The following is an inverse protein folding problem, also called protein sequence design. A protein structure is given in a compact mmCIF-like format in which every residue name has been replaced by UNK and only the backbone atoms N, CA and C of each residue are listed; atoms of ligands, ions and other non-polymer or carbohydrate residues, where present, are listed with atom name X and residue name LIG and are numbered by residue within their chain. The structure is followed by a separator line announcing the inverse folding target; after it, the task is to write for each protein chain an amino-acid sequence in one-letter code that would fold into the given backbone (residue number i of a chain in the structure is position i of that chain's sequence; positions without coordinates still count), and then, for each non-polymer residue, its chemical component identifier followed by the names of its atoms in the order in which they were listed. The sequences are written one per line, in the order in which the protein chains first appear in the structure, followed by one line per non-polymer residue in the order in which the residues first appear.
data_IF_832998346712
#
_entry.id   IF_832998346712
#
_cell.length_a   1.000
_cell.length_b   1.000
_cell.length_c   1.000
_cell.angle_alpha   90.00
_cell.angle_beta   90.00
_cell.angle_gamma   90.00
#
_symmetry.space_group_name_H-M   'P 1'
#
loop_
_entity.id
_entity.type
_entity.pdbx_description
1 polymer ?
#
# COMPACT_ATOMS: atom_id res chain seq x y z
N UNK A 1 -8.64 -8.68 -16.83
CA UNK A 1 -7.91 -8.02 -16.23
C UNK A 1 -7.31 -8.55 -14.45
N UNK A 2 -6.42 -9.43 -14.76
CA UNK A 2 -5.92 -10.35 -13.44
C UNK A 2 -4.41 -10.02 -13.46
N UNK A 3 -4.28 -9.17 -12.61
CA UNK A 3 -2.92 -8.52 -12.10
C UNK A 3 -1.71 -9.99 -11.85
N UNK A 4 -2.22 -11.31 -11.64
CA UNK A 4 -1.83 -12.17 -11.28
C UNK A 4 -0.56 -12.21 -12.54
N UNK A 5 -1.05 -12.38 -13.97
CA UNK A 5 0.18 -12.37 -14.78
C UNK A 5 1.06 -11.28 -14.89
N UNK A 6 0.91 -10.06 -14.92
CA UNK A 6 1.70 -9.19 -14.90
C UNK A 6 2.85 -9.04 -13.82
N UNK A 7 2.22 -9.81 -12.24
CA UNK A 7 3.09 -9.63 -11.56
C UNK A 7 4.03 -10.60 -11.28
N UNK A 8 3.22 -11.47 -12.05
CA UNK A 8 4.34 -13.08 -12.11
C UNK A 8 5.64 -12.68 -12.65
N UNK A 9 4.84 -12.22 -13.97
CA UNK A 9 6.03 -11.87 -15.17
C UNK A 9 7.34 -11.13 -14.74
N UNK A 10 7.02 -10.04 -14.07
CA UNK A 10 7.97 -8.82 -13.26
C UNK A 10 8.38 -9.54 -12.24
N UNK A 11 7.49 -10.09 -11.47
CA UNK A 11 8.83 -10.64 -10.53
C UNK A 11 9.66 -11.54 -10.92
N UNK A 12 9.38 -12.69 -12.10
CA UNK A 12 10.81 -13.53 -12.89
C UNK A 12 11.33 -12.79 -13.56
N UNK A 13 11.39 -11.21 -13.90
CA UNK A 13 12.31 -11.12 -14.98
C UNK A 13 12.93 -10.03 -13.67
N UNK A 14 12.65 -9.40 -12.90
CA UNK A 14 13.45 -9.14 -11.21
C UNK A 14 15.20 -10.33 -11.33
N UNK A 15 14.09 -11.50 -10.87
CA UNK A 15 15.30 -12.42 -11.07
C UNK A 15 15.89 -13.10 -11.92
N UNK A 16 15.82 -12.75 -13.07
CA UNK A 16 16.19 -13.55 -14.35
C UNK A 16 15.41 -14.63 -14.65
N UNK A 17 14.64 -14.77 -14.60
CA UNK A 17 14.32 -16.60 -14.29
C UNK A 17 13.08 -16.42 -15.95
N UNK A 18 13.63 -17.41 -16.77
CA UNK A 18 12.65 -17.65 -17.63
C UNK A 18 11.23 -18.61 -18.02
N UNK A 19 10.29 -18.66 -18.80
CA UNK A 19 9.48 -19.27 -18.26
C UNK A 19 9.90 -20.49 -18.61
N UNK A 20 11.05 -21.33 -19.41
CA UNK A 20 11.12 -22.76 -19.44
C UNK A 20 11.65 -23.24 -18.21
N UNK A 21 12.16 -22.23 -17.79
CA UNK A 21 13.23 -22.90 -15.89
C UNK A 21 11.99 -22.79 -15.03
N UNK A 22 11.05 -21.52 -15.13
CA UNK A 22 10.19 -21.92 -13.83
C UNK A 22 8.46 -22.80 -14.36
N UNK A 23 8.70 -23.55 -15.37
CA UNK A 23 7.69 -24.14 -15.66
C UNK A 23 8.02 -25.48 -15.33
N UNK A 24 9.31 -25.73 -15.35
CA UNK A 24 10.34 -26.77 -15.60
C UNK A 24 10.03 -27.16 -13.60
N UNK A 25 10.73 -26.18 -13.11
CA UNK A 25 10.72 -26.13 -11.29
C UNK A 25 9.44 -26.30 -10.53
N UNK A 26 8.18 -25.62 -11.42
CA UNK A 26 7.35 -25.81 -10.84
C UNK A 26 6.17 -27.04 -11.48
N UNK A 27 6.96 -28.23 -12.34
CA UNK A 27 6.16 -29.15 -12.96
C UNK A 27 5.19 -29.16 -13.14
N UNK A 28 4.84 -28.11 -14.18
CA UNK A 28 4.18 -27.44 -15.18
C UNK A 28 4.24 -27.48 -16.71
N UNK A 29 3.05 -27.88 -18.04
CA UNK A 29 3.28 -27.67 -19.13
C UNK A 29 3.82 -25.85 -19.47
N UNK A 30 4.87 -25.59 -20.16
CA UNK A 30 5.58 -24.60 -20.59
C UNK A 30 4.16 -23.54 -21.18
N UNK A 31 3.84 -24.68 -22.49
CA UNK A 31 2.37 -23.83 -22.98
C UNK A 31 1.29 -23.24 -22.17
N UNK A 32 0.82 -24.37 -21.16
CA UNK A 32 -0.20 -23.72 -19.90
C UNK A 32 0.48 -22.46 -19.19
N UNK A 33 1.89 -22.52 -18.90
CA UNK A 33 2.06 -21.42 -17.98
C UNK A 33 2.20 -20.42 -19.02
N UNK A 34 2.35 -20.48 -20.00
CA UNK A 34 2.25 -19.41 -20.93
C UNK A 34 0.98 -18.99 -21.42
N UNK A 35 0.05 -19.67 -21.39
CA UNK A 35 -1.03 -19.01 -21.86
C UNK A 35 -1.79 -18.10 -20.41
N UNK A 36 -1.31 -18.79 -19.20
CA UNK A 36 -1.80 -18.13 -17.92
C UNK A 36 -1.30 -16.54 -17.89
N UNK A 37 0.25 -16.56 -18.18
CA UNK A 37 1.49 -15.39 -18.26
C UNK A 37 0.81 -14.31 -19.32
N UNK A 38 -0.19 -14.92 -20.05
CA UNK A 38 -0.42 -14.26 -21.26
C UNK A 38 -1.76 -13.52 -20.88
N UNK A 39 -2.40 -14.08 -19.43
CA UNK A 39 -4.04 -13.92 -19.19
C UNK A 39 -4.84 -14.07 -20.33
N UNK A 40 -4.67 -15.18 -20.85
CA UNK A 40 -5.66 -16.04 -22.13
C UNK A 40 -5.97 -17.54 -21.34
N UNK A 41 -5.34 -17.76 -19.86
CA UNK A 41 -6.64 -18.85 -19.17
C UNK A 41 -5.93 -17.87 -17.60
N UNK A 42 -7.13 -18.30 -16.88
CA UNK A 42 -6.64 -18.08 -15.49
C UNK A 42 -5.78 -19.34 -14.55
N UNK A 43 -5.04 -18.96 -13.66
CA UNK A 43 -4.41 -19.96 -12.90
C UNK A 43 -5.34 -21.07 -12.38
N UNK A 44 -4.96 -22.23 -12.05
CA UNK A 44 -5.67 -23.03 -11.13
C UNK A 44 -4.77 -23.01 -9.40
N UNK A 45 -5.35 -22.90 -8.95
CA UNK A 45 -4.85 -23.06 -7.47
C UNK A 45 -3.70 -23.45 -7.05
N UNK A 46 -3.96 -25.21 -7.46
CA UNK A 46 -2.56 -25.59 -7.89
C UNK A 46 -0.94 -24.59 -8.36
N UNK A 47 -1.48 -24.02 -9.54
CA UNK A 47 -0.56 -23.35 -10.33
C UNK A 47 -0.41 -22.04 -9.62
N UNK A 48 -1.29 -21.48 -9.08
CA UNK A 48 -0.85 -20.30 -7.85
C UNK A 48 -0.01 -20.27 -6.75
N UNK A 49 -0.42 -21.62 -5.96
CA UNK A 49 0.48 -22.33 -5.17
C UNK A 49 2.01 -22.21 -5.60
N UNK A 50 2.31 -23.33 -6.72
CA UNK A 50 3.20 -23.42 -7.16
C UNK A 50 4.03 -22.39 -7.33
N UNK A 51 3.41 -21.27 -7.89
CA UNK A 51 4.33 -20.07 -8.39
C UNK A 51 4.48 -19.06 -7.28
N UNK A 52 4.13 -19.06 -6.31
CA UNK A 52 3.51 -18.72 -5.06
C UNK A 52 4.99 -19.58 -4.25
N UNK A 53 5.18 -20.25 -3.81
CA UNK A 53 5.89 -20.98 -3.90
C UNK A 53 7.75 -20.45 -4.26
N UNK A 54 7.46 -20.77 -5.64
CA UNK A 54 8.72 -20.66 -6.33
C UNK A 54 9.34 -18.98 -6.35
N UNK A 55 8.02 -18.37 -5.95
CA UNK A 55 8.57 -16.65 -5.82
C UNK A 55 8.74 -16.50 -4.76
N UNK A 56 8.74 -17.09 -3.62
CA UNK A 56 8.49 -17.05 -2.36
C UNK A 56 7.59 -15.30 -2.10
N UNK A 57 6.34 -15.39 -2.37
CA UNK A 57 5.28 -14.77 -1.89
C UNK A 57 4.72 -15.13 -1.09
N UNK A 58 4.95 -15.76 -0.24
CA UNK A 58 3.96 -16.25 1.50
C UNK A 58 2.94 -16.17 1.33
N UNK A 59 1.91 -16.44 0.06
CA UNK A 59 0.72 -16.71 -0.03
C UNK A 59 -0.25 -16.09 -1.02
N UNK A 60 0.53 -14.91 -1.09
CA UNK A 60 0.14 -13.49 -1.82
C UNK A 60 -0.14 -14.06 -3.07
N UNK A 61 0.49 -14.60 -3.65
CA UNK A 61 0.29 -14.79 -5.19
C UNK A 61 -0.75 -16.02 -5.28
N UNK A 62 -1.39 -16.84 -4.18
CA UNK A 62 -2.78 -17.39 -4.37
C UNK A 62 -3.74 -17.02 -3.54
N UNK A 63 -3.42 -16.18 -2.71
CA UNK A 63 -4.27 -15.05 -2.05
C UNK A 63 -4.97 -14.01 -3.23
N UNK A 64 -4.03 -13.50 -4.09
CA UNK A 64 -4.23 -12.45 -4.91
C UNK A 64 -5.11 -13.72 -6.41
N UNK A 65 -4.88 -14.61 -6.75
CA UNK A 65 -5.65 -15.74 -7.66
C UNK A 65 -7.00 -16.01 -7.04
N UNK A 66 -7.26 -16.09 -5.67
CA UNK A 66 -8.62 -16.63 -5.46
C UNK A 66 -9.27 -15.05 -4.83
N UNK A 67 -9.09 -13.68 -4.89
CA UNK A 67 -9.42 -12.74 -4.46
C UNK A 67 -10.52 -12.42 -5.20
N UNK A 68 -10.90 -13.20 -6.78
CA UNK A 68 -12.18 -13.02 -7.35
C UNK A 68 -12.73 -14.26 -7.13
N UNK A 69 -13.56 -14.74 -7.18
CA UNK A 69 -15.03 -15.84 -7.84
C UNK A 69 -14.99 -16.06 -9.40
N UNK A 70 -15.28 -16.63 -9.87
CA UNK A 70 -15.62 -17.27 -11.37
C UNK A 70 -17.28 -15.88 -11.51
N UNK A 71 -17.70 -16.00 -10.30
CA UNK A 71 -18.87 -14.54 -10.29
C UNK A 71 -18.80 -13.18 -10.12
N UNK A 72 -17.93 -13.01 -9.19
CA UNK A 72 -17.40 -11.75 -9.43
C UNK A 72 -16.14 -11.66 -10.65
N UNK A 73 -15.79 -12.56 -11.26
CA UNK A 73 -14.71 -12.29 -12.85
C UNK A 73 -15.75 -11.60 -13.59
N UNK A 74 -17.30 -12.54 -13.51
CA UNK A 74 -17.80 -12.09 -14.48
C UNK A 74 -19.21 -10.82 -14.17
N UNK A 75 -19.05 -10.69 -13.17
CA UNK A 75 -19.56 -9.19 -12.70
C UNK A 75 -18.91 -7.68 -13.31
N UNK A 76 -17.83 -8.31 -12.80
CA UNK A 76 -16.26 -7.19 -13.14
C UNK A 76 -16.53 -7.13 -14.85
N UNK A 77 -16.40 -8.26 -16.18
CA UNK A 77 -16.24 -8.41 -17.04
C UNK A 77 -17.46 -7.78 -17.58
N UNK A 78 -18.68 -7.93 -17.17
CA UNK A 78 -19.99 -7.00 -17.28
C UNK A 78 -19.97 -5.68 -17.27
N UNK A 79 -19.45 -5.06 -16.04
CA UNK A 79 -19.84 -3.70 -15.55
C UNK A 79 -18.81 -2.91 -16.59
N UNK A 80 -17.57 -3.65 -17.03
CA UNK A 80 -16.68 -3.28 -18.43
C UNK A 80 -17.17 -3.02 -19.82
N UNK A 81 -18.88 -4.14 -19.97
CA UNK A 81 -19.31 -4.01 -21.01
C UNK A 81 -20.48 -3.08 -21.06
N UNK A 82 -20.80 -2.73 -20.00
CA UNK A 82 -21.83 -1.66 -19.84
C UNK A 82 -22.08 -0.90 -18.18
N UNK A 83 -21.18 -0.07 -18.39
CA UNK A 83 -20.75 0.74 -17.06
C UNK A 83 -21.69 1.31 -16.37
N UNK A 84 -22.87 2.22 -17.29
CA UNK A 84 -24.23 2.49 -16.91
C UNK A 84 -24.92 1.35 -15.90
N UNK A 85 -24.73 0.08 -16.01
CA UNK A 85 -25.22 -1.04 -15.45
C UNK A 85 -24.40 -1.39 -14.18
N UNK A 86 -23.10 -0.75 -13.87
CA UNK A 86 -22.67 -1.11 -12.83
C UNK A 86 -23.26 -0.73 -11.11
N UNK A 87 -23.08 -2.25 -10.65
CA UNK A 87 -23.20 -2.39 -9.23
C UNK A 87 -22.57 -2.49 -7.90
N UNK A 88 -22.75 -2.81 -6.62
CA UNK A 88 -22.44 -2.51 -5.31
C UNK A 88 -21.06 -3.62 -5.79
N UNK A 89 -21.38 -5.03 -6.08
CA UNK A 89 -20.28 -6.24 -6.40
C UNK A 89 -19.58 -5.38 -6.80
N UNK A 90 -19.39 -5.27 -7.89
CA UNK A 90 -18.20 -4.67 -8.55
C UNK A 90 -17.88 -3.79 -7.85
N UNK A 91 -17.81 -2.97 -7.02
CA UNK A 91 -16.55 -1.92 -6.34
C UNK A 91 -16.46 -2.99 -5.31
N UNK A 92 -17.40 -3.70 -4.30
CA UNK A 92 -16.44 -5.03 -3.42
C UNK A 92 -15.38 -5.80 -4.29
N UNK A 93 -15.72 -6.12 -5.37
CA UNK A 93 -14.95 -7.51 -5.95
C UNK A 93 -13.54 -6.31 -6.50
N UNK A 94 -13.55 -5.28 -6.69
CA UNK A 94 -12.08 -4.56 -7.03
C UNK A 94 -11.74 -4.15 -5.79
N UNK A 95 -12.25 -3.96 -4.50
CA UNK A 95 -11.54 -3.60 -3.31
C UNK A 95 -11.08 -4.84 -3.10
N UNK A 96 -11.38 -5.69 -3.26
CA UNK A 96 -10.84 -7.31 -2.26
C UNK A 96 -9.84 -7.23 -3.85
N UNK A 97 -9.75 -7.24 -4.71
CA UNK A 97 -8.54 -7.19 -5.59
C UNK A 97 -7.39 -5.72 -5.11
N UNK A 98 -7.72 -4.66 -4.75
CA UNK A 98 -6.86 -4.30 -4.47
C UNK A 98 -6.31 -4.56 -3.46
N UNK A 99 -7.22 -5.15 -2.06
CA UNK A 99 -6.61 -5.44 -0.75
C UNK A 99 -5.03 -6.38 -0.96
N UNK A 100 -5.70 -7.64 -1.81
CA UNK A 100 -4.57 -9.27 -2.20
C UNK A 100 -3.24 -8.04 -2.89
N UNK A 101 -3.67 -6.82 -3.97
CA UNK A 101 -3.02 -6.41 -4.58
C UNK A 101 -1.35 -5.62 -3.32
N UNK A 102 -2.29 -4.96 -2.33
CA UNK A 102 -1.31 -5.20 -1.30
C UNK A 102 -0.02 -5.78 -0.47
N UNK A 103 -1.03 -6.69 -0.66
CA UNK A 103 -0.42 -7.87 0.34
C UNK A 103 0.92 -8.83 -0.88
N UNK A 104 0.32 -8.53 -1.89
CA UNK A 104 1.49 -9.35 -2.74
C UNK A 104 2.53 -8.30 -3.13
N UNK A 105 2.38 -6.93 -2.69
CA UNK A 105 3.39 -6.11 -3.39
C UNK A 105 4.47 -5.82 -2.13
N UNK A 106 4.41 -6.16 -0.62
CA UNK A 106 5.05 -6.59 0.50
C UNK A 106 6.01 -7.75 -0.18
N UNK A 107 5.48 -8.53 -1.17
CA UNK A 107 6.73 -10.02 -1.15
C UNK A 107 7.18 -9.22 -2.46
N UNK A 108 6.50 -9.08 -3.63
CA UNK A 108 7.48 -9.11 -4.77
C UNK A 108 7.73 -7.53 -5.10
N UNK A 109 7.45 -6.37 -4.13
CA UNK A 109 8.19 -4.94 -4.43
C UNK A 109 7.04 -4.46 -5.52
N UNK A 110 7.75 -2.89 -4.83
CA UNK A 110 7.21 -1.91 -6.26
C UNK A 110 6.76 -2.24 -7.72
N UNK A 111 8.59 -2.22 -7.80
CA UNK A 111 8.75 -2.41 -9.42
C UNK A 111 7.67 -3.20 -10.32
N UNK A 112 7.55 -4.28 -9.78
CA UNK A 112 7.09 -5.44 -10.25
C UNK A 112 5.77 -5.20 -10.36
N UNK A 113 4.80 -4.71 -9.11
CA UNK A 113 3.65 -3.91 -8.96
C UNK A 113 2.83 -3.08 -10.04
N UNK A 114 3.52 -1.86 -9.99
CA UNK A 114 3.36 -0.59 -10.76
C UNK A 114 2.69 -0.65 -11.98
N UNK A 115 3.81 -1.77 -13.33
CA UNK A 115 2.94 -1.39 -14.18
C UNK A 115 1.39 -2.15 -14.55
N UNK A 116 1.10 -3.54 -14.06
CA UNK A 116 -0.34 -3.99 -13.90
C UNK A 116 -1.21 -3.13 -13.14
N UNK A 117 -0.37 -2.14 -12.02
CA UNK A 117 -1.85 -1.06 -11.43
C UNK A 117 -2.24 -0.17 -12.43
N UNK A 118 -1.23 0.33 -13.07
CA UNK A 118 -0.98 1.48 -13.95
C UNK A 118 -2.36 1.39 -14.97
N UNK A 119 -2.02 -0.21 -15.44
CA UNK A 119 -2.96 -0.64 -16.70
C UNK A 119 -4.39 -0.76 -16.21
N UNK A 120 -4.79 -0.95 -15.30
CA UNK A 120 -6.11 -1.21 -14.20
C UNK A 120 -6.07 -0.16 -13.72
N UNK A 121 -5.76 1.08 -13.83
CA UNK A 121 -6.55 2.13 -13.45
C UNK A 121 -7.16 3.09 -15.04
N UNK A 122 -6.02 2.56 -16.09
CA UNK A 122 -6.41 3.13 -17.13
C UNK A 122 -7.76 2.41 -17.57
N UNK A 123 -8.20 1.39 -16.91
CA UNK A 123 -9.42 0.91 -17.31
C UNK A 123 -10.14 0.61 -16.64
N UNK A 124 -10.04 0.86 -15.03
CA UNK A 124 -11.15 1.05 -14.24
C UNK A 124 -11.56 2.63 -13.86
N UNK A 125 -10.64 3.69 -14.42
CA UNK A 125 -10.93 5.08 -14.03
C UNK A 125 -12.49 5.18 -15.38
N UNK A 126 -11.94 4.83 -16.11
CA UNK A 126 -13.34 5.53 -17.44
C UNK A 126 -14.74 4.63 -16.58
N UNK A 127 -14.65 3.62 -16.22
CA UNK A 127 -15.83 2.97 -15.63
C UNK A 127 -16.00 3.80 -14.34
N UNK A 128 -15.35 4.57 -13.35
CA UNK A 128 -16.32 4.85 -12.37
C UNK A 128 -16.66 6.23 -13.06
N UNK A 129 -16.40 6.52 -14.01
CA UNK A 129 -16.97 8.01 -14.86
C UNK A 129 -17.83 7.91 -15.68
N UNK A 130 -18.19 6.97 -16.37
CA UNK A 130 -19.48 6.02 -16.45
C UNK A 130 -20.37 5.76 -15.57
N UNK A 131 -20.20 5.20 -14.61
CA UNK A 131 -21.16 4.69 -13.21
C UNK A 131 -22.20 5.68 -13.56
N UNK A 132 -22.93 5.40 -12.53
CA UNK A 132 -24.70 6.05 -12.45
C UNK A 132 -25.09 5.44 -11.36
N UNK A 133 -26.29 6.57 -10.57
CA UNK A 133 -27.12 6.19 -9.63
C UNK A 133 -26.18 5.82 -8.24
N UNK A 134 -26.63 5.02 -7.59
CA UNK A 134 -26.15 4.85 -6.05
C UNK A 134 -24.55 4.25 -6.09
N UNK A 135 -24.24 3.30 -6.96
CA UNK A 135 -22.83 2.99 -6.96
C UNK A 135 -21.65 3.60 -7.48
N UNK A 136 -21.85 5.16 -8.04
CA UNK A 136 -20.34 5.98 -8.49
C UNK A 136 -19.97 6.12 -7.21
N UNK A 137 -20.76 6.47 -5.92
CA UNK A 137 -19.70 7.14 -4.86
C UNK A 137 -18.45 5.47 -4.67
N UNK A 138 -19.32 4.38 -4.02
CA UNK A 138 -18.08 3.47 -3.61
C UNK A 138 -17.24 3.35 -4.47
N UNK A 139 -17.42 2.88 -6.28
CA UNK A 139 -16.50 2.85 -7.53
C UNK A 139 -15.65 4.31 -7.31
N UNK A 140 -15.99 5.47 -7.22
CA UNK A 140 -14.91 6.46 -7.30
C UNK A 140 -14.00 6.54 -6.08
N UNK A 141 -14.57 5.69 -4.85
CA UNK A 141 -14.00 5.53 -3.67
C UNK A 141 -12.96 4.59 -4.14
N UNK A 142 -12.95 3.53 -4.39
CA UNK A 142 -11.91 2.38 -4.93
C UNK A 142 -11.02 2.74 -5.98
N UNK A 143 -11.47 3.42 -6.85
CA UNK A 143 -10.89 4.16 -7.66
C UNK A 143 -9.56 5.16 -6.61
N UNK A 144 -9.74 6.32 -6.14
CA UNK A 144 -8.97 6.86 -5.75
C UNK A 144 -8.29 6.22 -4.74
N UNK A 145 -8.52 4.81 -3.81
CA UNK A 145 -7.54 4.23 -2.68
C UNK A 145 -6.78 3.71 -4.59
N UNK A 146 -7.41 2.96 -5.38
CA UNK A 146 -6.08 2.79 -6.77
C UNK A 146 -5.36 3.91 -7.09
N UNK A 147 -5.44 4.90 -7.14
CA UNK A 147 -4.82 6.00 -7.35
C UNK A 147 -3.49 6.35 -6.30
N UNK A 148 -4.02 6.32 -5.20
CA UNK A 148 -3.64 6.33 -3.80
C UNK A 148 -2.21 5.39 -3.87
N UNK A 149 -2.57 4.14 -3.98
CA UNK A 149 -2.00 2.92 -4.34
C UNK A 149 -0.85 2.77 -5.45
N UNK A 150 -1.22 3.75 -6.42
CA UNK A 150 -0.41 3.72 -7.18
C UNK A 150 0.99 4.92 -7.38
N UNK A 151 0.38 6.02 -6.41
CA UNK A 151 1.11 7.21 -5.68
C UNK A 151 2.24 6.21 -4.80
N UNK A 152 1.69 5.91 -3.60
CA UNK A 152 2.70 5.02 -3.04
C UNK A 152 3.95 4.38 -4.07
N UNK A 153 3.22 3.18 -4.64
CA UNK A 153 4.29 2.82 -5.57
C UNK A 153 5.43 3.48 -6.28
N UNK A 154 4.83 4.77 -6.86
CA UNK A 154 5.89 5.55 -7.39
C UNK A 154 6.90 6.19 -6.63
N UNK A 155 6.33 6.55 -5.27
CA UNK A 155 7.05 7.11 -4.34
C UNK A 155 8.24 5.87 -3.62
N UNK A 156 8.19 4.66 -3.42
CA UNK A 156 8.42 3.80 -2.75
C UNK A 156 10.27 3.63 -4.03
N UNK A 157 9.44 3.91 -5.08
CA UNK A 157 10.53 3.67 -6.13
C UNK A 157 11.36 5.35 -6.80
N UNK A 158 11.20 6.22 -5.63
CA UNK A 158 11.67 7.95 -5.58
C UNK A 158 11.05 8.35 -7.04
N UNK A 159 10.26 8.20 -7.56
CA UNK A 159 9.47 8.91 -8.69
C UNK A 159 8.42 9.97 -7.94
N UNK A 160 9.32 10.63 -7.59
CA UNK A 160 8.36 11.97 -6.93
C UNK A 160 7.11 12.57 -7.63
N UNK A 161 7.73 13.06 -8.80
CA UNK A 161 6.70 13.66 -9.25
C UNK A 161 5.47 13.18 -9.85
N UNK A 162 5.96 11.54 -10.13
CA UNK A 162 4.41 11.03 -10.63
C UNK A 162 3.60 10.60 -9.24
N UNK A 163 4.34 10.23 -7.94
CA UNK A 163 3.60 10.11 -6.93
C UNK A 163 3.00 11.19 -6.57
N UNK A 164 3.25 12.24 -6.16
CA UNK A 164 2.43 13.37 -5.98
C UNK A 164 1.52 14.00 -6.99
N UNK A 165 1.29 13.31 -8.36
CA UNK A 165 0.32 13.63 -9.31
C UNK A 165 -0.87 12.52 -8.82
N UNK A 166 -0.54 11.33 -8.63
CA UNK A 166 -1.82 10.30 -8.19
C UNK A 166 -1.97 10.45 -6.81
N UNK A 167 -1.12 10.77 -6.12
CA UNK A 167 -1.95 11.40 -4.42
C UNK A 167 -2.71 12.50 -4.86
N UNK A 168 -2.69 13.48 -5.58
CA UNK A 168 -3.31 14.76 -5.79
C UNK A 168 -4.70 14.18 -6.61
N UNK A 169 -4.78 13.38 -7.14
CA UNK A 169 -6.10 12.66 -7.81
C UNK A 169 -6.70 11.52 -6.89
N UNK A 170 -5.92 11.11 -6.04
CA UNK A 170 -6.34 10.44 -5.35
C UNK A 170 -7.26 11.09 -4.18
N UNK A 171 -6.87 12.33 -3.79
CA UNK A 171 -7.54 12.93 -3.00
C UNK A 171 -8.70 13.70 -3.59
N UNK A 172 -8.75 14.83 -4.65
CA UNK A 172 -9.48 15.01 -5.39
C UNK A 172 -10.84 14.13 -5.49
N UNK A 173 -10.96 12.67 -5.95
CA UNK A 173 -11.32 11.81 -5.95
C UNK A 173 -11.94 11.34 -4.67
N UNK A 174 -11.95 10.81 -4.01
CA UNK A 174 -11.63 10.81 -2.85
C UNK A 174 -13.00 11.64 -1.76
N UNK A 175 -12.54 12.96 -1.97
CA UNK A 175 -13.54 14.40 -1.34
C UNK A 175 -14.45 14.09 -2.16
N UNK A 176 -14.72 13.81 -3.91
CA UNK A 176 -16.20 13.46 -4.52
C UNK A 176 -16.72 11.82 -3.95
N UNK A 177 -16.24 10.80 -3.84
CA UNK A 177 -16.26 10.02 -3.25
C UNK A 177 -17.18 9.99 -1.45
N UNK A 178 -16.74 11.19 -0.86
CA UNK A 178 -16.71 11.14 0.72
C UNK A 178 -16.37 10.22 1.36
N UNK A 179 -15.10 9.67 1.05
CA UNK A 179 -14.16 8.75 1.43
C UNK A 179 -12.76 9.36 2.04
N UNK A 180 -13.01 9.78 3.73
CA UNK A 180 -12.54 10.76 3.92
C UNK A 180 -11.14 10.60 4.53
N UNK A 181 -11.06 8.92 4.94
CA UNK A 181 -9.92 8.10 5.12
C UNK A 181 -8.94 8.31 3.80
N UNK A 182 -9.51 7.52 2.92
CA UNK A 182 -8.90 7.67 1.56
C UNK A 182 -8.02 9.40 1.30
N UNK A 183 -8.83 10.47 1.32
CA UNK A 183 -8.08 11.33 1.23
C UNK A 183 -7.31 11.87 2.25
N UNK A 184 -7.47 11.53 3.95
CA UNK A 184 -6.14 11.67 4.63
C UNK A 184 -4.94 10.79 4.08
N UNK A 185 -5.20 9.52 4.11
CA UNK A 185 -4.32 8.41 3.63
C UNK A 185 -3.20 9.33 2.32
N UNK A 186 -4.38 9.67 1.33
CA UNK A 186 -2.84 10.59 0.40
C UNK A 186 -2.32 11.43 0.59
N UNK A 187 -3.18 12.38 1.18
CA UNK A 187 -2.79 13.92 1.97
C UNK A 187 -1.28 13.28 2.64
N UNK A 188 -1.53 12.09 3.91
CA UNK A 188 -0.13 12.07 4.40
C UNK A 188 1.32 11.44 3.60
N UNK A 189 0.54 10.71 2.43
CA UNK A 189 1.69 9.95 1.75
C UNK A 189 2.86 11.50 1.05
N UNK A 190 1.73 12.42 0.66
CA UNK A 190 2.66 13.70 0.43
C UNK A 190 3.58 13.86 1.40
N UNK A 191 3.55 13.84 2.59
CA UNK A 191 4.24 14.24 3.91
C UNK A 191 5.10 13.12 3.46
N UNK A 192 5.12 12.02 3.36
CA UNK A 192 6.42 10.97 3.27
C UNK A 192 7.19 11.34 1.61
N UNK A 193 6.66 12.25 0.90
CA UNK A 193 7.15 12.09 -0.38
C UNK A 193 8.24 13.23 0.26
N UNK A 194 7.66 14.58 1.32
CA UNK A 194 8.50 15.60 0.67
C UNK A 194 9.63 14.95 2.39
N UNK A 195 9.35 13.96 3.49
CA UNK A 195 10.46 13.67 4.14
C UNK A 195 11.14 12.85 3.55
N UNK A 196 11.30 12.24 2.41
CA UNK A 196 12.15 11.34 1.43
C UNK A 196 13.20 12.35 0.83
N UNK A 197 12.71 13.99 0.76
CA UNK A 197 13.26 15.18 -0.14
C UNK A 197 13.84 15.88 1.23
N UNK A 198 13.81 15.41 1.99
CA UNK A 198 14.36 16.41 3.37
C UNK A 198 13.30 17.96 3.54
N UNK A 199 11.84 18.18 3.12
CA UNK A 199 11.39 19.63 3.15
C UNK A 199 10.51 19.27 4.52
N UNK A 200 11.03 19.17 5.46
CA UNK A 200 10.39 18.60 7.06
C UNK A 200 9.36 19.81 7.21
N UNK A 201 9.37 20.86 6.88
CA UNK A 201 8.12 22.11 7.01
C UNK A 201 6.85 21.27 5.60
N UNK A 202 7.32 20.91 5.10
CA UNK A 202 6.52 20.38 4.47
C UNK A 202 5.31 18.79 5.00
N UNK A 203 6.81 18.27 5.76
CA UNK A 203 6.08 16.87 6.35
C UNK A 203 4.79 17.67 7.42
N UNK A 204 5.40 18.22 8.08
CA UNK A 204 4.59 19.06 8.76
C UNK A 204 3.35 19.56 8.75
N UNK A 205 3.74 20.72 7.62
CA UNK A 205 1.92 20.62 6.75
C UNK A 205 1.13 19.57 6.63
N UNK A 206 1.61 18.81 5.90
CA UNK A 206 0.80 17.53 5.03
C UNK A 206 0.58 16.80 6.36
N UNK A 207 1.34 16.51 7.33
CA UNK A 207 0.59 15.75 8.57
C UNK A 207 -0.41 16.13 9.15
N UNK A 208 -0.26 17.74 9.48
CA UNK A 208 -1.36 18.11 10.10
C UNK A 208 -2.71 18.32 9.43
N UNK A 209 -2.50 18.63 8.11
CA UNK A 209 -3.71 18.72 6.94
C UNK A 209 -4.30 17.23 7.18
N UNK A 210 -3.55 16.06 7.08
CA UNK A 210 -4.34 14.78 7.18
C UNK A 210 -5.00 14.34 8.64
N UNK A 211 -4.32 14.81 9.72
CA UNK A 211 -4.64 14.45 11.01
C UNK A 211 -5.60 15.59 11.69
N UNK A 212 -6.40 16.56 11.07
CA UNK A 212 -7.12 17.14 11.50
C UNK A 212 -8.61 17.09 9.98
N UNK A 213 -8.31 15.88 9.10
CA UNK A 213 -9.04 15.62 7.81
C UNK A 213 -10.60 15.13 8.25
N UNK A 214 -11.85 15.40 8.72
CA UNK A 214 -13.11 15.26 9.10
C UNK A 214 -13.78 13.83 8.87
N UNK A 215 -13.46 13.08 9.76
CA UNK A 215 -13.98 11.74 9.16
C UNK A 215 -12.59 10.67 8.99
N UNK A 216 -11.61 11.09 9.26
CA UNK A 216 -10.31 10.15 8.76
C UNK A 216 -10.45 8.98 10.12
N UNK A 217 -10.06 8.15 9.97
CA UNK A 217 -10.25 6.71 10.29
C UNK A 217 -8.97 7.26 11.71
N UNK A 218 -9.15 7.00 13.33
CA UNK A 218 -8.17 7.47 14.59
C UNK A 218 -6.67 6.49 14.18
N UNK A 219 -6.73 5.52 13.34
CA UNK A 219 -5.33 4.93 13.26
C UNK A 219 -4.34 5.49 11.86
N UNK A 220 -5.05 6.36 11.22
CA UNK A 220 -4.46 7.10 9.79
C UNK A 220 -3.74 8.13 11.15
N UNK A 221 -5.01 9.11 11.93
CA UNK A 221 -4.35 10.06 12.57
C UNK A 221 -3.28 10.26 13.43
N UNK A 222 -2.91 8.84 14.10
CA UNK A 222 -2.11 8.44 15.23
C UNK A 222 -0.84 8.87 14.35
N UNK A 223 -0.38 7.73 13.10
CA UNK A 223 0.53 7.82 12.19
C UNK A 223 1.24 9.17 12.12
N UNK A 224 -0.05 10.34 11.56
CA UNK A 224 0.04 11.74 10.82
C UNK A 224 0.56 12.50 12.31
N UNK A 225 0.05 11.66 13.28
CA UNK A 225 0.70 12.75 14.76
C UNK A 225 2.52 12.22 15.01
N UNK A 226 2.86 11.15 14.62
CA UNK A 226 3.76 10.62 14.48
C UNK A 226 4.83 11.42 13.30
N UNK A 227 4.36 11.75 12.06
CA UNK A 227 4.80 12.00 11.16
C UNK A 227 5.21 13.54 11.47
N UNK A 228 4.52 14.29 12.09
CA UNK A 228 4.29 15.68 12.63
C UNK A 228 5.39 15.73 13.80
N UNK A 229 5.39 14.94 14.89
CA UNK A 229 6.66 14.89 15.64
C UNK A 229 7.90 14.76 14.89
N UNK A 230 7.92 13.80 13.67
CA UNK A 230 8.98 13.59 13.34
C UNK A 230 9.68 14.37 12.53
N UNK A 231 9.03 15.17 11.63
CA UNK A 231 9.06 17.07 11.19
C UNK A 231 9.24 17.70 12.00
N UNK A 232 8.98 17.80 13.74
CA UNK A 232 9.46 18.50 14.28
C UNK A 232 10.56 18.67 15.19
N UNK A 233 10.94 17.27 15.41
CA UNK A 233 12.31 16.70 15.67
C UNK A 233 13.43 17.08 14.70
N UNK A 234 13.61 16.57 13.04
CA UNK A 234 14.33 17.36 12.29
C UNK A 234 14.58 18.73 11.96
N UNK A 235 13.75 19.44 12.53
CA UNK A 235 13.33 21.09 12.70
C UNK A 235 14.36 21.46 14.24
N UNK A 236 14.58 20.67 14.62
CA UNK A 236 15.13 20.87 15.95
C UNK A 236 13.87 21.41 17.40
N UNK A 237 12.91 21.04 16.62
CA UNK A 237 11.77 21.85 17.66
C UNK A 237 11.54 20.54 19.08
N UNK A 238 11.92 20.38 19.23
CA UNK A 238 12.14 18.86 20.60
C UNK A 238 11.09 19.34 21.35
N UNK A 239 10.46 20.69 21.68
CA UNK A 239 9.35 20.45 22.79
C UNK A 239 8.43 20.07 21.62
N UNK A 240 8.05 20.48 20.73
CA UNK A 240 6.78 20.29 19.48
C UNK A 240 6.72 18.75 18.98
N UNK A 241 7.78 18.37 19.29
CA UNK A 241 8.23 16.32 18.75
C UNK A 241 7.71 15.66 20.06
N UNK A 242 7.98 16.09 21.38
CA UNK A 242 7.92 15.63 22.50
C UNK A 242 5.92 15.35 23.14
N UNK A 243 5.72 16.73 22.49
CA UNK A 243 4.11 16.92 22.72
C UNK A 243 3.65 15.98 22.17
N UNK A 244 4.11 16.13 20.86
CA UNK A 244 3.14 15.14 19.90
C UNK A 244 3.54 13.59 19.60
N UNK A 245 4.32 13.23 20.71
CA UNK A 245 4.58 11.86 20.93
C UNK A 245 3.67 11.65 21.97
N UNK A 246 3.61 12.04 22.88
CA UNK A 246 2.40 11.94 24.17
C UNK A 246 0.99 11.90 23.42
N UNK A 247 1.26 12.90 23.06
CA UNK A 247 -0.78 13.08 22.18
C UNK A 247 -0.70 11.48 21.35
N UNK A 248 0.24 10.89 20.56
CA UNK A 248 0.33 9.80 20.10
C UNK A 248 -0.10 8.70 20.41
N UNK A 249 0.95 8.61 21.64
CA UNK A 249 0.16 7.73 22.66
C UNK A 249 -0.89 7.49 22.98
N UNK A 250 -1.17 8.94 23.69
CA UNK A 250 -2.90 8.70 23.96
C UNK A 250 -3.48 8.01 22.99
N UNK A 251 -3.95 8.66 21.94
CA UNK A 251 -4.53 8.37 21.08
C UNK A 251 -4.55 6.72 20.19
N UNK A 252 -3.27 6.37 20.67
CA UNK A 252 -3.46 3.98 20.41
C UNK A 252 -4.76 4.00 20.82
N UNK A 253 -4.92 4.28 22.15
CA UNK A 253 -5.63 3.66 22.70
C UNK A 253 -7.21 4.01 22.05
N UNK A 254 -7.80 4.44 21.53
CA UNK A 254 -8.58 4.77 21.00
C UNK A 254 -8.46 4.69 19.31
N UNK A 255 -7.68 4.00 18.77
CA UNK A 255 -7.40 3.28 17.84
C UNK A 255 -8.34 1.92 17.84
N UNK A 256 -9.12 2.07 16.82
CA UNK A 256 -9.70 0.65 16.42
C UNK A 256 -9.28 -0.54 15.47
N UNK A 257 -9.42 -1.43 14.92
CA UNK A 257 -8.91 -1.88 13.64
C UNK A 257 -8.28 -1.04 12.66
N UNK A 258 -7.49 -1.16 11.90
CA UNK A 258 -6.93 -0.68 11.09
C UNK A 258 -7.73 -0.49 9.76
N UNK A 259 -8.21 0.47 8.52
CA UNK A 259 -9.13 0.20 7.58
C UNK A 259 -8.02 -0.20 6.75
N UNK A 260 -8.47 -0.85 5.62
CA UNK A 260 -7.98 -1.73 4.33
C UNK A 260 -6.43 -0.98 3.97
N UNK A 261 -6.85 0.25 3.64
CA UNK A 261 -6.06 1.11 2.88
C UNK A 261 -4.42 1.21 3.82
N UNK A 262 -4.70 0.74 5.07
CA UNK A 262 -3.86 1.20 6.40
C UNK A 262 -3.63 0.15 7.38
N UNK A 263 -3.47 -1.00 6.44
CA UNK A 263 -3.87 -2.56 7.34
C UNK A 263 -2.97 -2.55 7.89
N UNK A 264 -1.44 -2.32 8.06
CA UNK A 264 -0.11 -2.72 8.59
C UNK A 264 -0.05 -1.77 9.66
N UNK A 265 -1.37 -0.48 10.18
CA UNK A 265 -0.85 0.16 10.82
C UNK A 265 -1.39 -0.41 12.42
N UNK A 266 -0.40 -0.72 13.51
CA UNK A 266 -1.21 -1.12 14.05
C UNK A 266 0.52 -0.92 15.28
N UNK A 267 0.70 -1.30 16.73
CA UNK A 267 1.75 -1.40 18.00
C UNK A 267 2.92 -1.22 17.07
N UNK A 268 3.15 -2.57 16.43
CA UNK A 268 4.83 -2.65 15.65
C UNK A 268 5.15 -1.29 14.55
N UNK A 269 4.36 -1.24 13.83
CA UNK A 269 4.53 -0.10 12.66
C UNK A 269 4.81 1.56 13.68
N UNK A 270 3.70 1.60 14.84
CA UNK A 270 3.93 2.91 15.63
C UNK A 270 5.20 3.30 15.90
N UNK A 271 5.60 1.75 17.02
CA UNK A 271 6.53 1.92 17.81
C UNK A 271 7.72 2.07 16.43
N UNK A 272 7.66 1.52 15.37
CA UNK A 272 8.87 1.54 14.81
C UNK A 272 9.35 3.71 14.38
N UNK A 273 8.01 4.50 13.89
CA UNK A 273 7.73 5.53 13.96
C UNK A 273 8.16 6.26 15.06
N UNK A 274 7.74 5.70 16.73
CA UNK A 274 8.35 6.69 17.72
C UNK A 274 9.90 6.47 17.64
N UNK A 275 10.47 5.27 17.91
CA UNK A 275 11.69 5.59 17.36
C UNK A 275 12.92 6.12 16.36
N UNK A 276 12.05 6.11 15.50
CA UNK A 276 12.52 7.61 14.25
C UNK A 276 12.63 8.98 14.55
N UNK A 277 11.76 8.99 15.53
CA UNK A 277 11.40 10.35 16.26
C UNK A 277 12.53 10.51 16.93
N UNK A 278 12.62 9.13 18.41
CA UNK A 278 13.54 9.73 19.19
C UNK A 278 15.22 9.48 18.78
N UNK A 279 15.20 8.89 17.10
CA UNK A 279 16.43 8.87 16.58
C UNK A 279 16.97 10.44 16.34
N UNK A 280 15.56 11.10 15.89
CA UNK A 280 15.75 12.48 15.33
C UNK A 280 16.32 13.80 16.39
N UNK A 281 15.55 13.05 17.69
CA UNK A 281 16.04 13.90 18.78
C UNK A 281 17.10 13.55 19.38
N UNK A 282 17.79 12.88 19.14
CA UNK A 282 19.33 12.13 19.37
C UNK A 282 18.89 11.03 21.00
N UNK A 283 18.10 10.80 20.80
CA UNK A 283 17.23 9.70 22.10
C UNK A 283 18.05 8.29 21.49
N UNK A 284 19.11 8.08 21.34
CA UNK A 284 19.68 6.87 20.76
C UNK A 284 19.49 5.37 21.56
N UNK A 285 19.65 5.22 22.72
CA UNK A 285 18.90 4.41 23.21
C UNK A 285 16.84 4.38 23.38
N UNK A 286 16.02 4.82 23.44
CA UNK A 286 14.89 5.07 23.12
C UNK A 286 14.34 4.53 21.89
N UNK A 287 15.41 5.17 20.78
CA UNK A 287 15.41 4.83 19.48
C UNK A 287 15.84 3.25 19.08
N UNK A 288 17.11 2.91 19.53
CA UNK A 288 16.93 1.46 19.90
C UNK A 288 16.14 0.63 20.16
N UNK A 289 15.51 0.56 21.11
CA UNK A 289 14.22 -0.10 21.92
C UNK A 289 12.62 0.28 21.00
N UNK A 290 12.80 0.75 20.86
CA UNK A 290 11.41 1.44 20.26
C UNK A 290 11.75 0.35 18.35
N UNK A 291 12.69 0.40 17.92
CA UNK A 291 12.76 0.22 16.44
C UNK A 291 12.89 -1.11 16.54
N UNK A 292 13.71 -1.64 17.55
CA UNK A 292 13.74 -3.53 17.91
C UNK A 292 12.63 -3.96 18.00
N UNK A 293 12.01 -3.42 18.95
CA UNK A 293 10.17 -3.89 19.27
C UNK A 293 9.18 -4.17 18.57
N UNK A 294 9.56 -2.84 17.57
CA UNK A 294 8.75 -2.55 16.66
C UNK A 294 9.03 -3.58 15.34
N UNK A 295 10.50 -4.32 14.83
CA UNK A 295 10.61 -4.77 14.08
C UNK A 295 10.15 -6.33 14.52
N UNK A 296 10.67 -6.33 15.66
CA UNK A 296 10.58 -8.14 16.24
C UNK A 296 8.75 -8.41 15.92
N UNK A 297 8.22 -7.51 16.33
CA UNK A 297 6.76 -7.57 16.60
C UNK A 297 5.73 -7.47 14.88
N UNK A 298 6.61 -7.29 13.92
CA UNK A 298 6.51 -7.44 12.35
C UNK A 298 5.75 -8.93 12.16
N UNK A 299 4.73 -9.04 11.57
CA UNK A 299 4.10 -10.29 11.38
C UNK A 299 4.66 -11.22 10.41
N UNK A 300 5.09 -12.16 10.19
CA UNK A 300 6.08 -12.87 9.23
C UNK A 300 6.33 -12.37 7.72
N UNK A 301 5.26 -12.18 7.35
CA UNK A 301 5.32 -12.12 6.22
C UNK A 301 5.74 -10.34 5.59
N UNK A 302 5.86 -9.25 6.63
CA UNK A 302 6.50 -7.97 6.74
C UNK A 302 7.60 -7.94 7.07
N UNK A 303 8.20 -9.05 7.84
CA UNK A 303 9.36 -8.88 8.07
C UNK A 303 10.33 -8.45 7.05
N UNK A 304 10.60 -9.11 6.23
CA UNK A 304 11.65 -8.43 5.00
C UNK A 304 11.14 -7.42 3.76
N UNK A 305 9.43 -7.24 4.08
CA UNK A 305 9.37 -6.19 3.22
C UNK A 305 10.12 -5.09 3.12
N UNK A 306 10.18 -4.54 1.39
CA UNK A 306 10.89 -3.64 1.40
C UNK A 306 11.09 -1.86 2.38
N UNK A 307 9.63 -1.83 2.81
CA UNK A 307 9.19 -0.64 3.06
C UNK A 307 10.37 -0.93 4.96
N UNK A 308 10.29 -2.17 5.16
CA UNK A 308 11.40 -1.99 6.27
C UNK A 308 12.76 -1.66 6.60
N UNK A 309 13.38 -1.36 5.35
CA UNK A 309 14.76 -1.25 5.57
C UNK A 309 15.11 -0.22 5.92
N UNK A 310 14.46 0.71 5.73
CA UNK A 310 14.61 2.29 6.59
C UNK A 310 14.71 2.19 8.34
N UNK A 311 13.89 1.31 8.76
CA UNK A 311 14.33 1.56 10.62
C UNK A 311 15.03 0.21 10.62
N UNK A 312 15.25 -0.71 9.56
CA UNK A 312 16.43 -1.32 10.17
C UNK A 312 17.99 -0.77 10.05
N UNK A 313 18.05 0.18 8.90
CA UNK A 313 19.07 1.18 9.06
C UNK A 313 19.47 1.75 10.05
N UNK A 314 18.23 2.81 10.36
CA UNK A 314 18.13 3.50 11.53
C UNK A 314 18.19 2.78 13.13
N UNK A 315 18.15 1.79 13.23
CA UNK A 315 18.24 0.77 14.28
C UNK A 315 19.92 0.51 14.84
N UNK A 316 20.12 0.29 13.47
CA UNK A 316 21.98 -0.19 13.11
C UNK A 316 22.65 1.57 13.61
N UNK A 317 22.41 2.33 13.03
CA UNK A 317 23.13 3.89 13.43
C UNK A 317 22.63 4.07 15.25
N UNK A 318 21.42 3.95 15.46
CA UNK A 318 21.02 3.84 17.16
C UNK A 318 21.74 3.62 18.14
N UNK A 319 22.04 2.19 17.32
CA UNK A 319 23.23 1.25 17.94
C UNK A 319 24.74 1.38 18.25
N UNK A 320 25.41 2.20 17.24
CA UNK A 320 26.01 2.74 16.85
C UNK A 320 26.88 3.78 17.56
N UNK A 321 26.00 4.86 18.18
CA UNK A 321 25.98 5.92 18.53
C UNK A 321 25.86 6.34 20.14
#
# INVERSE_FOLDING_TARGET
MSEFAPAVRAAMAERGLSLRATAKAIAFDPGYVSRVLSGKRPPTPQMADALDTYLHADGALSALAAALTPDDRARVAHSFAAPSRTDEGTAHALADVLAAQRRLEDSIGAAAMLPGMLAQLDAVTPLARNARGPHVRPLLAVVAEMHQYAGWLFAALRQDRHALGMLARAKDMADGADAPTVAAVATSFRGYVARQQGRYPAVVRAAQAARHSPGAHVTQQVFDTLQAAQGHAEMGEADAARRLLDEAAHRVDEATDPPGIVYWYGPSFFALNIGMVHASLGGHADAADHLRAGLDGLPPEQRDAEWTREYRDALNKARAA
#
